data_IF_843899535475
#
_entry.id   IF_843899535475
#
_cell.length_a   1.000
_cell.length_b   1.000
_cell.length_c   1.000
_cell.angle_alpha   90.00
_cell.angle_beta   90.00
_cell.angle_gamma   90.00
#
_symmetry.space_group_name_H-M   'P 1'
#
loop_
_entity.id
_entity.type
_entity.pdbx_description
1 polymer ?
#
# COMPACT_ATOMS: atom_id res chain seq x y z
N UNK A 1 8.67 20.25 -21.07
CA UNK A 1 10.25 19.98 -20.86
C UNK A 1 9.95 18.57 -20.87
N UNK A 2 11.36 17.42 -21.88
CA UNK A 2 10.83 16.28 -21.37
C UNK A 2 11.44 15.54 -20.07
N UNK A 3 10.84 15.20 -19.58
CA UNK A 3 10.92 14.15 -18.08
C UNK A 3 12.35 13.40 -18.22
N UNK A 4 12.63 13.76 -16.99
CA UNK A 4 13.97 12.47 -16.50
C UNK A 4 13.44 11.10 -16.65
N UNK A 5 14.58 10.56 -17.84
CA UNK A 5 13.77 9.01 -17.51
C UNK A 5 14.43 8.32 -16.52
N UNK A 6 15.44 8.94 -15.31
CA UNK A 6 16.08 8.68 -14.21
C UNK A 6 14.94 8.62 -13.09
N UNK A 7 14.95 7.20 -12.44
CA UNK A 7 14.49 6.59 -11.18
C UNK A 7 15.54 5.95 -9.90
N UNK A 8 15.85 6.05 -8.77
CA UNK A 8 16.30 5.63 -8.07
C UNK A 8 16.44 3.72 -7.84
N UNK A 9 15.40 3.43 -7.81
CA UNK A 9 14.81 2.09 -7.70
C UNK A 9 15.61 1.27 -8.73
N UNK A 10 16.65 0.10 -8.40
CA UNK A 10 16.78 -1.41 -9.58
C UNK A 10 15.76 -1.38 -9.93
N UNK A 11 16.45 -2.04 -11.17
CA UNK A 11 15.79 -2.44 -12.90
C UNK A 11 14.81 -4.30 -12.17
N UNK A 12 15.33 -4.50 -11.08
CA UNK A 12 14.84 -5.98 -10.46
C UNK A 12 14.71 -5.51 -9.12
N UNK A 13 13.44 -6.40 -8.54
CA UNK A 13 13.29 -6.36 -7.50
C UNK A 13 14.59 -7.25 -6.98
N UNK A 14 14.89 -6.39 -5.60
CA UNK A 14 16.00 -7.34 -4.52
C UNK A 14 15.36 -8.41 -3.98
N UNK A 15 16.28 -9.62 -3.06
CA UNK A 15 15.47 -10.33 -2.55
C UNK A 15 15.05 -9.65 -1.18
N UNK A 16 13.63 -10.07 -0.86
CA UNK A 16 12.77 -10.09 0.25
C UNK A 16 12.88 -11.26 1.27
N UNK A 17 13.11 -11.62 2.07
CA UNK A 17 13.26 -12.50 3.13
C UNK A 17 12.65 -12.24 4.33
N UNK A 18 11.64 -12.92 5.02
CA UNK A 18 10.57 -12.56 5.53
C UNK A 18 10.28 -13.96 6.78
N UNK A 19 10.55 -13.48 7.85
CA UNK A 19 10.66 -14.46 8.71
C UNK A 19 9.97 -14.36 10.09
N UNK A 20 9.26 -15.16 10.80
CA UNK A 20 8.27 -14.95 12.13
C UNK A 20 9.38 -14.60 13.09
N UNK A 21 9.17 -13.35 13.73
CA UNK A 21 9.64 -12.96 15.24
C UNK A 21 9.26 -13.43 16.25
N UNK A 22 9.78 -13.68 17.23
CA UNK A 22 9.47 -14.05 18.30
C UNK A 22 9.53 -12.57 19.57
N UNK A 23 9.92 -11.37 18.72
CA UNK A 23 10.09 -9.93 19.69
C UNK A 23 8.88 -9.77 19.99
N UNK A 24 8.64 -9.20 21.32
CA UNK A 24 7.19 -8.89 21.65
C UNK A 24 6.30 -8.13 21.39
N UNK A 25 5.44 -8.14 20.77
CA UNK A 25 4.01 -7.67 20.17
C UNK A 25 4.25 -6.17 20.23
N UNK A 26 3.96 -5.29 19.05
CA UNK A 26 4.20 -3.67 19.54
C UNK A 26 2.90 -3.12 18.30
N UNK A 27 2.37 -1.66 19.02
CA UNK A 27 1.50 -1.38 18.28
C UNK A 27 2.35 -0.18 17.61
N UNK A 28 1.85 0.19 16.23
CA UNK A 28 2.88 0.91 15.18
C UNK A 28 1.61 2.15 15.74
N UNK A 29 2.39 3.30 15.18
CA UNK A 29 1.79 5.32 15.20
C UNK A 29 1.85 4.91 13.81
N UNK A 30 1.34 4.45 12.81
CA UNK A 30 1.36 4.35 11.10
C UNK A 30 0.36 6.36 10.74
N UNK A 31 1.77 6.81 10.53
CA UNK A 31 0.97 8.33 10.09
C UNK A 31 1.13 8.59 8.53
N UNK A 32 1.52 7.12 7.99
CA UNK A 32 1.02 7.40 6.22
C UNK A 32 -0.40 7.19 6.16
N UNK A 33 -0.38 8.05 4.81
CA UNK A 33 -1.99 7.50 4.39
C UNK A 33 -1.91 6.21 3.50
N UNK A 34 -2.67 5.35 4.16
CA UNK A 34 -2.77 3.80 4.71
C UNK A 34 -2.12 3.30 3.17
N UNK A 35 -1.18 2.56 2.73
CA UNK A 35 -0.52 2.36 1.57
C UNK A 35 -0.12 2.87 0.44
N UNK A 36 0.06 4.56 0.14
CA UNK A 36 0.69 5.58 -0.39
C UNK A 36 1.79 5.85 0.10
N UNK A 37 2.49 5.30 1.55
CA UNK A 37 3.44 5.77 2.25
C UNK A 37 3.51 7.24 2.59
N UNK A 38 2.72 8.28 2.57
CA UNK A 38 3.14 9.62 2.62
C UNK A 38 2.19 10.32 3.64
N UNK A 39 3.16 11.20 4.02
CA UNK A 39 2.93 11.35 5.92
C UNK A 39 2.29 13.30 5.15
N UNK A 40 0.78 13.37 5.77
CA UNK A 40 0.10 14.83 5.81
C UNK A 40 1.09 15.70 6.45
N UNK A 41 1.98 16.51 6.29
CA UNK A 41 3.01 16.79 7.14
C UNK A 41 3.67 17.75 5.89
N UNK A 42 3.53 18.89 5.37
CA UNK A 42 4.37 19.81 4.61
C UNK A 42 5.88 19.79 5.32
N UNK A 43 7.12 19.41 3.79
CA UNK A 43 8.11 19.21 3.31
C UNK A 43 7.84 17.82 3.31
N UNK A 44 7.33 16.56 3.83
CA UNK A 44 7.74 15.56 3.53
C UNK A 44 7.64 15.23 2.53
N UNK A 45 8.59 14.11 2.33
CA UNK A 45 8.66 13.83 0.85
C UNK A 45 8.54 11.72 1.16
N UNK A 46 7.98 11.24 0.01
CA UNK A 46 8.09 9.40 -0.27
C UNK A 46 8.20 9.12 -1.48
N UNK A 47 8.78 8.37 -1.51
CA UNK A 47 9.08 7.56 -3.01
C UNK A 47 9.02 6.17 -2.87
N UNK A 48 8.31 5.93 -3.62
CA UNK A 48 8.08 4.14 -3.41
C UNK A 48 8.08 3.51 -5.22
N UNK A 49 8.23 1.94 -4.95
CA UNK A 49 8.08 1.22 -6.62
C UNK A 49 7.58 0.15 -6.54
N UNK A 50 7.02 0.03 -8.14
CA UNK A 50 6.06 -1.59 -8.01
C UNK A 50 6.96 -2.51 -8.86
N UNK A 51 6.64 -3.58 -8.27
CA UNK A 51 7.76 -4.61 -8.87
C UNK A 51 6.29 -6.28 -9.21
N UNK A 52 6.11 -5.95 -10.80
CA UNK A 52 4.80 -7.07 -10.90
C UNK A 52 5.56 -7.94 -11.03
N UNK A 53 4.55 -9.48 -10.78
CA UNK A 53 5.13 -10.58 -10.70
C UNK A 53 4.80 -10.33 -13.02
N UNK A 54 5.32 -11.45 -13.85
CA UNK A 54 5.98 -12.53 -12.62
C UNK A 54 7.73 -12.55 -13.12
N UNK A 55 8.19 -11.75 -13.36
CA UNK A 55 9.69 -11.13 -13.98
C UNK A 55 10.22 -10.31 -12.59
N UNK A 56 9.08 -9.61 -11.85
CA UNK A 56 9.50 -8.68 -10.94
C UNK A 56 10.49 -7.26 -11.18
N UNK A 57 10.49 -7.20 -12.53
CA UNK A 57 10.56 -5.77 -13.10
C UNK A 57 9.93 -4.53 -12.40
N UNK A 58 10.99 -3.74 -12.69
CA UNK A 58 10.43 -2.46 -12.12
C UNK A 58 9.60 -2.01 -13.14
N UNK A 59 8.06 -1.40 -12.84
CA UNK A 59 6.58 -1.40 -13.64
C UNK A 59 6.66 0.30 -13.32
N UNK A 60 6.87 0.61 -12.19
CA UNK A 60 6.46 1.98 -11.78
C UNK A 60 7.06 2.70 -10.42
N UNK A 61 7.75 4.22 -10.48
CA UNK A 61 7.68 4.30 -9.55
C UNK A 61 6.50 5.73 -8.68
N UNK A 62 6.33 6.29 -7.76
CA UNK A 62 5.59 6.94 -7.44
C UNK A 62 6.18 7.82 -6.57
N UNK A 63 6.52 9.23 -6.35
CA UNK A 63 6.87 10.05 -5.71
C UNK A 63 5.60 10.84 -5.29
N UNK A 64 5.81 11.22 -3.92
CA UNK A 64 4.56 12.47 -3.17
C UNK A 64 5.32 13.12 -2.49
N UNK A 65 5.18 14.56 -2.64
CA UNK A 65 4.88 15.77 -2.12
C UNK A 65 4.35 16.46 -1.39
N UNK A 66 4.52 16.21 0.35
CA UNK A 66 3.04 17.05 1.07
C UNK A 66 3.87 18.57 0.93
N UNK A 67 3.14 19.25 -0.11
CA UNK A 67 3.44 20.88 -0.45
C UNK A 67 3.63 22.40 0.22
N UNK A 68 1.91 22.22 0.56
CA UNK A 68 1.62 23.16 1.42
C UNK A 68 0.21 23.00 2.20
N UNK A 69 -0.33 23.47 3.54
CA UNK A 69 -1.06 23.50 4.18
C UNK A 69 -2.57 23.89 3.05
N UNK A 70 -3.96 22.65 3.25
CA UNK A 70 -5.21 22.85 2.56
C UNK A 70 -6.38 22.73 2.96
N UNK A 71 -7.27 22.76 2.97
CA UNK A 71 -8.58 22.95 3.49
C UNK A 71 -9.48 22.31 1.89
N UNK A 72 -10.27 21.30 2.34
CA UNK A 72 -11.12 20.72 1.69
C UNK A 72 -12.46 20.62 2.35
N UNK A 73 -14.04 21.51 1.58
CA UNK A 73 -15.25 21.14 2.62
C UNK A 73 -14.77 21.48 4.00
N UNK A 74 -14.10 22.88 4.22
CA UNK A 74 -13.83 22.98 5.70
C UNK A 74 -12.73 21.80 6.24
N UNK A 75 -12.55 20.86 5.76
CA UNK A 75 -11.56 20.32 6.88
C UNK A 75 -9.94 20.26 6.12
N UNK A 76 -8.94 20.54 7.61
CA UNK A 76 -7.84 21.08 7.33
C UNK A 76 -7.16 19.73 6.74
N UNK A 77 -6.13 19.95 5.94
CA UNK A 77 -5.05 18.96 5.58
C UNK A 77 -3.83 19.38 4.73
N UNK A 78 -3.61 18.80 3.67
CA UNK A 78 -2.29 18.85 3.10
C UNK A 78 -2.25 18.64 1.25
N UNK A 79 -1.99 19.32 0.70
CA UNK A 79 -1.90 18.76 -0.66
C UNK A 79 -0.97 18.23 -1.02
N UNK A 80 -0.57 17.15 -1.53
CA UNK A 80 0.49 16.46 -2.34
C UNK A 80 0.00 16.90 -3.57
N UNK A 81 1.80 16.86 -3.82
CA UNK A 81 1.84 17.04 -5.36
C UNK A 81 2.19 15.15 -5.48
N UNK A 82 1.60 14.41 -6.79
CA UNK A 82 2.17 13.59 -6.92
C UNK A 82 2.36 13.44 -8.33
N UNK A 83 4.06 12.52 -8.60
CA UNK A 83 4.66 12.04 -9.73
C UNK A 83 4.80 11.19 -9.64
N UNK A 84 4.74 10.23 -11.19
CA UNK A 84 4.35 8.98 -11.60
C UNK A 84 5.73 8.64 -12.52
N UNK A 85 6.24 7.51 -12.28
CA UNK A 85 7.51 6.83 -13.37
C UNK A 85 6.66 5.72 -14.07
N UNK A 86 6.83 5.96 -15.14
CA UNK A 86 6.91 4.36 -15.92
C UNK A 86 7.60 4.20 -17.27
N UNK A 87 8.69 3.30 -17.22
CA UNK A 87 9.36 2.98 -18.22
C UNK A 87 9.15 3.56 -19.67
N UNK A 88 8.36 3.84 -20.18
CA UNK A 88 7.80 4.31 -21.44
C UNK A 88 7.85 6.42 -21.58
N UNK A 89 6.90 6.27 -20.39
CA UNK A 89 7.17 8.13 -20.66
C UNK A 89 8.20 8.39 -19.49
N UNK A 90 8.83 8.33 -18.66
CA UNK A 90 9.85 8.76 -17.73
C UNK A 90 8.75 9.12 -16.00
N UNK A 91 9.51 10.50 -15.68
CA UNK A 91 8.41 11.02 -14.32
C UNK A 91 7.25 11.72 -15.57
N UNK A 92 6.19 11.58 -15.18
CA UNK A 92 4.93 12.97 -15.18
C UNK A 92 4.96 13.60 -14.08
N UNK A 93 5.04 15.09 -14.49
CA UNK A 93 5.14 15.87 -12.95
C UNK A 93 3.80 16.55 -12.92
N UNK A 94 3.03 16.88 -11.86
CA UNK A 94 2.19 17.40 -11.76
C UNK A 94 1.02 17.08 -12.58
N UNK A 95 0.96 15.86 -12.65
CA UNK A 95 -0.40 15.61 -13.28
C UNK A 95 -1.79 15.17 -12.51
N UNK A 96 -1.59 14.90 -11.40
CA UNK A 96 -2.60 14.49 -9.68
C UNK A 96 -2.13 15.19 -9.00
N UNK A 97 -2.94 15.92 -8.19
CA UNK A 97 -2.95 16.05 -7.24
C UNK A 97 -4.10 15.80 -6.17
N UNK A 98 -3.27 14.97 -5.03
CA UNK A 98 -3.82 14.45 -3.79
C UNK A 98 -3.90 15.09 -2.11
N UNK A 99 -5.40 15.22 -1.64
CA UNK A 99 -5.03 16.27 -0.67
C UNK A 99 -5.24 14.91 0.80
N UNK A 100 -4.93 15.25 1.80
CA UNK A 100 -4.80 14.08 3.10
C UNK A 100 -4.77 15.07 4.32
N UNK A 101 -5.02 14.39 5.03
CA UNK A 101 -4.86 14.83 6.73
C UNK A 101 -4.23 13.69 7.66
N UNK A 102 -4.01 14.02 8.65
CA UNK A 102 -3.16 14.16 9.48
C UNK A 102 -3.63 14.40 10.94
N UNK A 103 -4.66 13.72 12.16
CA UNK A 103 -4.65 14.30 13.28
C UNK A 103 -3.88 13.20 14.16
N UNK A 104 -4.09 13.59 15.14
CA UNK A 104 -3.80 13.08 16.60
C UNK A 104 -4.36 11.61 16.83
N UNK A 105 -5.26 11.13 15.89
CA UNK A 105 -5.80 9.56 16.31
C UNK A 105 -5.66 8.86 14.88
N UNK A 106 -5.77 9.60 13.89
CA UNK A 106 -6.51 9.31 12.52
C UNK A 106 -5.71 9.91 11.45
N UNK A 107 -5.39 9.07 10.27
CA UNK A 107 -5.11 9.48 8.81
C UNK A 107 -6.49 9.67 7.90
N UNK A 108 -6.49 10.06 6.44
CA UNK A 108 -7.51 10.30 5.80
C UNK A 108 -7.05 11.24 4.77
N UNK A 109 -7.85 10.48 3.62
CA UNK A 109 -7.47 10.98 1.97
C UNK A 109 -8.95 12.27 2.17
N UNK A 110 -8.51 13.10 1.64
CA UNK A 110 -9.66 13.89 1.59
C UNK A 110 -10.24 14.70 0.17
N UNK A 111 -9.21 14.67 -0.83
CA UNK A 111 -9.90 15.11 -2.38
C UNK A 111 -8.39 14.26 -3.56
N UNK A 112 -8.96 14.11 -4.50
CA UNK A 112 -8.23 13.98 -5.65
C UNK A 112 -8.77 14.71 -6.43
N UNK A 113 -7.13 15.45 -6.86
CA UNK A 113 -7.88 16.37 -8.44
C UNK A 113 -6.88 15.36 -9.15
N UNK A 114 -7.36 15.55 -10.66
CA UNK A 114 -6.62 14.28 -11.64
C UNK A 114 -7.16 15.36 -13.37
N UNK A 115 -6.47 14.87 -13.72
CA UNK A 115 -6.75 15.63 -15.59
C UNK A 115 -7.03 14.26 -16.11
N UNK A 116 -8.48 14.02 -16.97
CA UNK A 116 -9.04 13.09 -17.28
C UNK A 116 -10.34 13.52 -18.67
N UNK A 117 -9.06 13.00 -19.71
CA UNK A 117 -10.09 13.41 -21.22
C UNK A 117 -9.69 15.13 -21.29
N UNK A 118 -8.87 15.70 -21.06
CA UNK A 118 -8.57 17.13 -20.42
C UNK A 118 -9.37 18.22 -19.63
N UNK A 119 -10.22 17.11 -19.03
CA UNK A 119 -10.93 17.69 -18.02
C UNK A 119 -10.39 17.54 -16.70
N UNK A 120 -10.41 18.69 -16.19
CA UNK A 120 -9.56 18.71 -14.54
C UNK A 120 -11.34 18.15 -13.58
N UNK A 121 -10.86 17.17 -13.24
CA UNK A 121 -11.86 16.42 -12.27
C UNK A 121 -11.37 16.00 -10.73
N UNK A 122 -12.19 16.58 -9.70
CA UNK A 122 -12.04 16.69 -8.33
C UNK A 122 -13.15 16.08 -7.68
N UNK A 123 -12.39 14.59 -7.05
CA UNK A 123 -13.56 13.91 -6.34
C UNK A 123 -13.26 14.21 -4.49
N UNK A 124 -13.90 14.38 -3.83
CA UNK A 124 -13.70 14.97 -2.45
C UNK A 124 -14.48 13.40 -1.38
N UNK A 125 -13.71 13.40 -0.45
CA UNK A 125 -14.97 13.06 0.50
C UNK A 125 -15.97 12.75 0.92
N UNK A 126 -16.76 13.97 0.49
CA UNK A 126 -18.05 13.97 0.47
C UNK A 126 -18.83 13.50 -0.76
N UNK A 127 -18.34 12.84 -1.68
CA UNK A 127 -18.85 12.89 -2.95
C UNK A 127 -19.00 11.18 -2.96
N UNK A 128 -20.21 10.75 -3.72
CA UNK A 128 -20.48 9.18 -3.88
C UNK A 128 -19.48 8.42 -4.62
N UNK A 129 -19.29 7.25 -3.66
CA UNK A 129 -17.88 6.44 -3.71
C UNK A 129 -16.84 6.62 -3.73
N UNK A 130 -16.37 8.10 -3.25
CA UNK A 130 -14.88 8.70 -2.88
C UNK A 130 -14.40 7.32 -1.96
N UNK A 131 -14.86 7.39 -0.72
CA UNK A 131 -14.70 6.44 0.14
C UNK A 131 -14.59 4.99 0.12
N UNK A 132 -15.02 4.40 -0.89
CA UNK A 132 -14.44 2.81 -1.81
C UNK A 132 -13.31 2.84 -1.99
N UNK A 133 -12.42 3.84 -2.92
CA UNK A 133 -11.30 3.72 -3.32
C UNK A 133 -10.37 4.43 -2.55
N UNK A 134 -10.71 5.44 -1.28
CA UNK A 134 -9.99 5.76 -0.63
C UNK A 134 -10.17 6.10 1.26
N UNK A 135 -11.07 5.67 1.40
CA UNK A 135 -11.42 5.17 2.66
C UNK A 135 -12.04 6.79 3.16
N UNK A 136 -12.56 5.92 4.51
CA UNK A 136 -13.05 7.39 5.38
C UNK A 136 -11.97 7.40 6.10
N UNK A 137 -11.94 8.03 7.50
CA UNK A 137 -11.28 8.49 8.42
C UNK A 137 -10.84 6.91 9.28
N UNK A 138 -9.53 7.01 9.48
CA UNK A 138 -8.61 5.61 9.48
C UNK A 138 -7.87 5.76 10.58
N UNK A 139 -7.95 4.91 11.79
CA UNK A 139 -6.85 5.26 12.89
C UNK A 139 -5.46 4.96 12.98
N UNK A 140 -4.42 5.66 13.10
CA UNK A 140 -3.30 5.64 12.57
C UNK A 140 -2.57 4.40 13.24
N UNK A 141 -3.04 4.26 14.72
CA UNK A 141 -2.62 3.51 15.94
C UNK A 141 -2.85 1.95 15.54
N UNK A 142 -1.93 0.71 14.51
CA UNK A 142 -2.24 -0.28 14.01
C UNK A 142 -1.70 -0.91 15.05
N UNK A 143 -2.07 -2.55 15.35
CA UNK A 143 -1.96 -3.33 16.41
C UNK A 143 -2.00 -4.98 16.07
N UNK A 144 -1.35 -5.98 16.32
CA UNK A 144 -2.17 -7.28 16.27
C UNK A 144 -2.80 -7.30 17.26
N UNK A 145 -4.50 -7.53 17.63
CA UNK A 145 -5.36 -7.91 18.51
C UNK A 145 -5.12 -9.13 18.28
N UNK A 146 -4.42 -10.41 17.46
CA UNK A 146 -5.49 -11.49 17.28
C UNK A 146 -6.47 -11.48 16.73
N UNK A 147 -6.73 -10.51 15.49
CA UNK A 147 -7.84 -10.32 14.54
C UNK A 147 -7.65 -11.73 13.53
N UNK A 148 -6.58 -12.05 12.87
CA UNK A 148 -6.25 -13.08 11.95
C UNK A 148 -5.12 -13.88 12.50
N UNK A 149 -5.98 -15.30 13.04
CA UNK A 149 -5.50 -16.67 13.60
C UNK A 149 -4.90 -17.31 12.41
N UNK A 150 -4.03 -17.83 12.52
CA UNK A 150 -2.89 -18.26 11.75
C UNK A 150 -3.89 -20.45 12.05
N UNK A 151 -4.16 -21.44 11.36
CA UNK A 151 -4.22 -22.24 11.13
C UNK A 151 -3.00 -22.85 11.27
N UNK A 152 -3.20 -24.46 11.58
CA UNK A 152 -1.98 -25.36 11.05
C UNK A 152 -2.23 -25.59 9.80
N UNK A 153 -2.74 -25.76 8.94
CA UNK A 153 -2.99 -25.95 7.56
C UNK A 153 -2.59 -24.47 6.63
N UNK A 154 -1.77 -23.64 7.46
CA UNK A 154 -1.51 -22.51 6.96
C UNK A 154 -2.18 -21.24 6.17
N UNK A 155 -3.84 -20.96 6.50
CA UNK A 155 -4.59 -20.26 6.45
C UNK A 155 -5.18 -19.37 7.18
N UNK A 156 -5.73 -18.41 7.52
CA UNK A 156 -5.92 -17.38 8.41
C UNK A 156 -7.86 -17.58 8.68
N UNK A 157 -8.33 -17.47 10.05
CA UNK A 157 -9.01 -16.95 10.39
C UNK A 157 -9.30 -16.35 10.99
N UNK A 158 -10.45 -15.13 10.73
CA UNK A 158 -10.68 -13.79 10.98
C UNK A 158 -11.43 -14.25 12.97
N UNK A 159 -10.72 -13.76 13.22
CA UNK A 159 -12.18 -13.82 15.14
C UNK A 159 -13.11 -12.85 14.90
N UNK A 160 -14.67 -13.14 15.10
CA UNK A 160 -15.53 -12.25 14.55
C UNK A 160 -15.87 -10.65 14.90
N UNK A 161 -14.93 -10.54 16.80
CA UNK A 161 -15.39 -9.51 17.33
C UNK A 161 -14.49 -8.44 16.99
N UNK A 162 -13.39 -8.93 16.13
CA UNK A 162 -12.57 -8.44 15.84
C UNK A 162 -12.22 -7.56 14.31
N UNK A 163 -13.65 -8.41 13.71
CA UNK A 163 -13.59 -8.42 11.72
C UNK A 163 -13.54 -6.95 11.54
N UNK A 164 -14.33 -6.14 12.17
CA UNK A 164 -14.78 -4.68 11.84
C UNK A 164 -13.82 -3.67 12.88
N UNK A 165 -12.74 -3.97 13.33
CA UNK A 165 -11.77 -2.67 14.13
C UNK A 165 -10.78 -2.52 13.31
N UNK A 166 -11.00 -1.45 12.84
CA UNK A 166 -9.91 -0.80 11.57
C UNK A 166 -8.63 -0.25 12.43
N UNK A 167 -8.40 -0.61 13.38
CA UNK A 167 -6.69 -0.78 13.78
C UNK A 167 -5.96 -1.73 14.41
N UNK A 168 -7.10 -2.82 14.36
CA UNK A 168 -6.42 -4.62 14.67
C UNK A 168 -5.99 -5.07 14.25
N UNK A 169 -5.67 -5.16 12.62
CA UNK A 169 -5.47 -5.54 11.61
C UNK A 169 -3.91 -6.18 11.73
N UNK A 170 -3.31 -5.86 12.33
CA UNK A 170 -1.99 -6.86 12.62
C UNK A 170 -2.00 -8.27 12.86
N UNK A 171 -1.06 -9.02 11.70
CA UNK A 171 -0.68 -10.43 12.14
C UNK A 171 0.57 -11.12 12.28
N UNK A 172 1.19 -10.38 13.60
CA UNK A 172 1.95 -11.16 13.73
C UNK A 172 3.27 -9.67 13.82
N UNK A 173 4.50 -10.44 14.42
CA UNK A 173 5.90 -9.48 14.12
C UNK A 173 6.84 -10.32 13.23
N UNK A 174 7.40 -9.49 12.38
CA UNK A 174 8.26 -10.53 11.30
C UNK A 174 9.65 -9.88 11.56
N UNK A 175 10.80 -10.48 11.28
CA UNK A 175 11.65 -9.80 11.28
C UNK A 175 12.07 -10.42 9.13
N UNK A 176 11.79 -8.45 8.79
CA UNK A 176 11.84 -8.91 7.29
C UNK A 176 13.54 -8.32 6.63
N UNK A 177 13.91 -9.05 5.62
CA UNK A 177 15.22 -8.54 4.73
C UNK A 177 14.47 -7.95 3.50
N UNK A 178 15.05 -6.88 3.58
CA UNK A 178 15.09 -6.66 1.48
C UNK A 178 16.55 -5.55 1.68
N UNK A 179 17.05 -6.56 0.07
CA UNK A 179 18.44 -6.49 -0.32
C UNK A 179 19.81 -6.55 1.51
N UNK A 180 20.42 -5.92 1.79
CA UNK A 180 21.23 -5.42 2.87
C UNK A 180 20.65 -5.27 3.99
N UNK A 181 19.32 -4.27 4.01
CA UNK A 181 18.43 -4.00 5.40
C UNK A 181 17.95 -4.71 5.50
N UNK A 182 17.77 -4.60 6.85
CA UNK A 182 16.68 -5.51 8.43
C UNK A 182 15.58 -4.70 9.15
N UNK A 183 14.45 -5.10 8.99
CA UNK A 183 13.63 -4.60 9.56
C UNK A 183 12.76 -5.16 11.00
N UNK A 184 12.66 -5.11 12.05
CA UNK A 184 11.11 -6.02 12.76
C UNK A 184 10.10 -4.87 12.69
N UNK A 185 9.17 -5.61 11.81
CA UNK A 185 8.23 -4.81 11.77
C UNK A 185 6.63 -5.69 12.13
N UNK A 186 5.50 -5.45 12.32
CA UNK A 186 4.14 -5.89 12.56
C UNK A 186 3.88 -5.50 11.05
N UNK A 187 3.39 -6.96 10.70
CA UNK A 187 2.85 -7.10 9.67
C UNK A 187 1.27 -6.80 9.70
N UNK A 188 0.61 -5.97 8.87
CA UNK A 188 -0.50 -6.09 8.56
C UNK A 188 -1.20 -7.37 7.69
N UNK A 189 -2.45 -7.67 7.66
CA UNK A 189 -3.26 -7.97 6.30
C UNK A 189 -4.52 -6.69 6.36
N UNK A 190 -5.03 -6.25 5.65
CA UNK A 190 -5.94 -5.65 5.25
C UNK A 190 -6.80 -6.00 3.86
N UNK A 191 -8.26 -6.55 3.92
CA UNK A 191 -8.98 -6.77 2.76
C UNK A 191 -10.12 -5.87 2.61
N UNK A 192 -9.67 -4.65 3.14
CA UNK A 192 -10.60 -3.38 2.52
C UNK A 192 -11.87 -3.84 2.77
N UNK A 193 -12.07 -4.25 3.86
CA UNK A 193 -13.42 -5.29 4.62
C UNK A 193 -13.46 -6.67 4.29
N UNK A 194 -14.54 -6.85 4.84
CA UNK A 194 -14.45 -8.68 4.54
C UNK A 194 -14.17 -9.45 3.39
N UNK A 195 -12.99 -10.66 3.88
CA UNK A 195 -12.13 -11.59 2.66
C UNK A 195 -13.59 -11.77 1.40
N UNK A 196 -13.07 -10.81 0.12
CA UNK A 196 -13.87 -11.61 -0.92
C UNK A 196 -12.91 -11.83 -1.89
N UNK A 197 -13.11 -12.71 -2.68
CA UNK A 197 -12.46 -13.62 -3.97
C UNK A 197 -12.27 -12.76 -5.58
N UNK A 198 -13.27 -11.56 -5.33
CA UNK A 198 -13.58 -10.12 -5.93
C UNK A 198 -12.30 -8.88 -5.66
N UNK A 199 -12.19 -9.13 -4.57
CA UNK A 199 -11.36 -7.93 -3.40
C UNK A 199 -9.84 -8.04 -3.59
N UNK A 200 -9.33 -6.68 -3.01
CA UNK A 200 -7.53 -7.26 -2.89
C UNK A 200 -7.39 -7.49 -1.63
N UNK A 201 -6.39 -8.15 -1.33
CA UNK A 201 -5.78 -7.86 0.06
C UNK A 201 -4.33 -7.39 0.12
N UNK A 202 -3.90 -6.30 0.92
CA UNK A 202 -2.71 -6.41 1.62
C UNK A 202 -1.90 -6.18 2.21
N UNK A 203 -1.06 -7.16 2.16
CA UNK A 203 0.09 -7.33 3.24
C UNK A 203 1.42 -6.38 3.64
N UNK A 204 1.15 -5.44 4.05
CA UNK A 204 2.13 -4.80 4.36
C UNK A 204 3.04 -4.92 6.10
N UNK A 205 4.07 -4.33 6.11
CA UNK A 205 5.34 -4.82 6.97
C UNK A 205 5.21 -3.05 7.67
N UNK A 206 5.30 -2.82 8.58
CA UNK A 206 5.28 -1.56 9.25
C UNK A 206 6.32 -1.88 10.21
N UNK A 207 7.42 -0.49 10.20
CA UNK A 207 8.37 -0.84 11.08
C UNK A 207 7.97 0.17 12.59
N UNK A 208 8.61 -0.03 13.97
CA UNK A 208 8.13 0.45 15.23
C UNK A 208 8.74 2.29 14.91
N UNK A 209 8.87 2.63 13.52
CA UNK A 209 9.22 4.13 14.12
C UNK A 209 7.59 4.23 12.98
N UNK A 210 6.96 3.60 12.62
CA UNK A 210 6.02 4.29 12.31
C UNK A 210 5.53 4.44 10.43
N UNK A 211 6.78 3.65 10.16
CA UNK A 211 7.13 3.45 8.31
C UNK A 211 6.77 2.34 7.67
N UNK A 212 6.21 2.06 6.65
CA UNK A 212 5.98 1.43 6.08
C UNK A 212 7.22 0.88 5.45
N UNK A 213 8.15 -0.09 5.65
CA UNK A 213 8.94 -0.64 5.09
C UNK A 213 9.04 -1.65 3.64
N UNK A 214 7.91 -2.06 3.30
CA UNK A 214 7.06 -2.82 2.23
C UNK A 214 5.87 -2.95 2.06
N UNK A 215 5.47 -3.53 1.00
CA UNK A 215 4.30 -4.02 1.62
C UNK A 215 3.81 -4.50 -0.14
N UNK A 216 3.06 -6.00 -0.13
CA UNK A 216 2.44 -6.66 -1.13
C UNK A 216 1.09 -6.66 -1.78
N UNK A 217 0.88 -6.50 -2.85
CA UNK A 217 -0.97 -6.47 -3.58
C UNK A 217 -0.77 -8.01 -3.96
N UNK A 218 -1.89 -8.03 -3.03
CA UNK A 218 -2.49 -9.63 -3.69
C UNK A 218 -3.58 -9.36 -4.37
N UNK A 219 -4.54 -10.41 -4.95
CA UNK A 219 -5.59 -9.73 -5.81
C UNK A 219 -6.46 -11.52 -5.42
N UNK A 220 -7.80 -10.97 -5.05
CA UNK A 220 -8.84 -11.88 -5.09
C UNK A 220 -9.02 -13.11 -6.77
N UNK A 221 -8.90 -14.70 -6.12
CA UNK A 221 -8.98 -15.49 -7.44
C UNK A 221 -9.48 -14.61 -8.84
N UNK A 222 -11.38 -14.19 -8.08
CA UNK A 222 -12.08 -13.69 -8.81
C UNK A 222 -11.36 -12.39 -9.92
N UNK A 223 -10.93 -11.32 -9.05
CA UNK A 223 -10.01 -10.39 -9.53
C UNK A 223 -9.64 -9.93 -10.72
N UNK A 224 -8.63 -11.46 -10.82
CA UNK A 224 -7.51 -11.84 -11.54
C UNK A 224 -8.14 -12.24 -12.66
N UNK A 225 -9.05 -12.97 -13.28
CA UNK A 225 -9.40 -13.38 -14.40
C UNK A 225 -9.06 -12.75 -15.62
N UNK A 226 -9.53 -11.21 -15.59
CA UNK A 226 -10.09 -10.44 -16.46
C UNK A 226 -8.42 -9.64 -16.80
N UNK A 227 -7.54 -9.70 -15.75
CA UNK A 227 -6.31 -8.48 -15.75
C UNK A 227 -5.28 -9.61 -16.38
N UNK A 228 -5.37 -10.73 -16.29
CA UNK A 228 -4.30 -11.37 -16.76
C UNK A 228 -4.37 -11.97 -18.33
N UNK A 229 -5.79 -11.77 -18.30
CA UNK A 229 -6.15 -12.21 -20.24
C UNK A 229 -5.99 -10.90 -20.82
N UNK A 230 -6.14 -9.25 -20.42
CA UNK A 230 -5.59 -8.30 -20.88
C UNK A 230 -3.90 -8.09 -20.89
N UNK A 231 -3.51 -9.01 -19.97
CA UNK A 231 -1.79 -8.81 -20.29
C UNK A 231 -1.27 -10.02 -21.04
N UNK A 232 -2.02 -10.93 -21.20
CA UNK A 232 -2.04 -11.87 -22.33
C UNK A 232 -0.92 -13.24 -21.46
N UNK A 233 -1.34 -12.76 -20.04
CA UNK A 233 -1.01 -14.10 -19.07
C UNK A 233 -2.25 -15.04 -18.69
N UNK A 234 -1.74 -16.20 -18.31
CA UNK A 234 -2.38 -17.47 -17.79
C UNK A 234 -2.25 -17.74 -16.57
N UNK A 235 -2.80 -18.20 -15.42
CA UNK A 235 -1.51 -18.82 -14.40
C UNK A 235 -0.93 -19.28 -14.17
N UNK A 236 -0.94 -19.76 -15.59
CA UNK A 236 0.71 -21.10 -15.47
C UNK A 236 1.96 -19.60 -15.22
N UNK A 237 1.90 -18.44 -15.92
CA UNK A 237 2.81 -17.69 -16.27
C UNK A 237 2.77 -17.11 -14.76
N UNK A 238 2.19 -17.34 -13.22
CA UNK A 238 2.50 -16.68 -12.56
C UNK A 238 3.30 -17.49 -11.82
N UNK A 239 4.02 -18.46 -12.23
CA UNK A 239 5.03 -19.70 -11.98
C UNK A 239 4.66 -19.98 -10.06
N UNK A 240 5.41 -20.01 -9.07
CA UNK A 240 5.21 -20.24 -7.75
C UNK A 240 5.09 -19.05 -6.90
N UNK A 241 3.95 -18.33 -7.47
CA UNK A 241 3.35 -16.88 -6.92
C UNK A 241 2.66 -17.65 -5.20
N UNK A 242 3.31 -16.72 -4.17
CA UNK A 242 2.72 -16.54 -2.68
C UNK A 242 1.12 -16.13 -3.06
N UNK A 243 0.67 -17.52 -2.11
CA UNK A 243 -0.73 -17.81 -1.85
C UNK A 243 -1.27 -17.02 -0.16
N UNK A 244 -2.24 -16.36 0.14
CA UNK A 244 -2.81 -16.32 1.69
C UNK A 244 -4.36 -16.36 1.18
N UNK A 245 -4.56 -17.70 2.10
CA UNK A 245 -6.31 -17.89 2.40
C UNK A 245 -6.70 -17.41 3.47
N UNK A 246 -8.06 -16.27 3.62
CA UNK A 246 -8.44 -16.19 5.04
C UNK A 246 -10.14 -16.01 4.60
N UNK A 247 -10.07 -16.87 5.40
CA UNK A 247 -12.06 -16.97 5.95
C UNK A 247 -12.21 -18.25 4.46
N UNK A 248 -11.69 -18.85 3.97
CA UNK A 248 -11.48 -19.35 2.42
C UNK A 248 -11.38 -18.89 1.31
N UNK A 249 -11.28 -17.71 1.53
CA UNK A 249 -11.09 -16.93 0.28
C UNK A 249 -9.22 -16.88 -0.11
N UNK A 250 -9.08 -17.11 -1.74
CA UNK A 250 -8.20 -17.68 -1.85
C UNK A 250 -7.41 -16.01 -2.34
N UNK A 251 -6.14 -15.53 -2.11
CA UNK A 251 -5.65 -14.09 -2.60
C UNK A 251 -4.18 -14.89 -2.81
N UNK A 252 -3.64 -14.04 -4.44
CA UNK A 252 -2.96 -14.16 -5.25
C UNK A 252 -2.04 -12.90 -5.43
N UNK A 253 -0.17 -13.66 -5.28
CA UNK A 253 0.57 -12.21 -5.00
C UNK A 253 0.54 -11.36 -6.69
N UNK A 254 0.75 -10.36 -6.55
CA UNK A 254 -0.07 -9.90 -7.76
C UNK A 254 1.49 -8.85 -8.17
N UNK A 255 1.88 -7.56 -7.04
CA UNK A 255 2.75 -7.08 -7.07
C UNK A 255 3.45 -6.37 -5.74
N UNK A 256 4.69 -6.52 -5.66
CA UNK A 256 5.69 -5.82 -4.48
C UNK A 256 5.53 -4.40 -4.82
N UNK A 257 5.23 -3.50 -3.53
CA UNK A 257 6.13 -2.53 -3.69
C UNK A 257 7.32 -1.93 -2.85
N UNK A 258 8.35 -1.16 -2.66
CA UNK A 258 9.46 -0.96 -2.11
C UNK A 258 9.25 0.48 -2.01
N UNK A 259 9.86 1.14 -0.48
CA UNK A 259 9.92 2.13 -0.09
C UNK A 259 11.04 2.99 -0.60
N UNK A 260 11.49 4.32 -0.83
CA UNK A 260 13.28 4.32 -0.99
C UNK A 260 13.64 4.11 0.71
N UNK A 261 13.13 4.30 1.47
CA UNK A 261 13.56 3.74 2.91
C UNK A 261 14.08 2.50 3.11
N UNK A 262 13.34 1.61 2.65
CA UNK A 262 13.11 0.40 2.81
C UNK A 262 14.91 0.01 1.92
N UNK A 263 15.06 0.59 0.88
CA UNK A 263 16.24 0.08 -0.34
C UNK A 263 17.33 1.20 0.44
N UNK A 264 17.25 2.18 1.28
CA UNK A 264 18.38 3.26 1.55
C UNK A 264 18.51 4.42 0.65
N UNK A 265 17.32 4.62 -0.29
CA UNK A 265 17.46 5.56 -1.18
C UNK A 265 17.52 6.79 -0.33
N UNK A 266 18.38 7.95 -0.56
CA UNK A 266 17.91 9.58 -0.39
C UNK A 266 17.42 10.45 -1.24
#
# INVERSE_FOLDING_TARGET
MKASKKQPFPAKRPEIVITPSRAKPFAVDCRELRWWSGRPIVGERTLWASYDAPDWRLTSATEMLAVRPARVNDVAGVEFQVNDWSPETGWEVDWRRMFGRLTDTSVQWLAMLKVQDDECVLDTFGDEGFEHDWRGEEPRKLEDRGRYILRRDGTYATRAGLRNKPGAIGAGVFRVRIGSRAFTCLRVLDTDGPPDEKGMLLEAYLTRSGRTAFWRRYNGRLWQEGLLRGRGLTWDDMGEVKQIVIDGCLFVHWYDCLTSTSLGIK
#
